data_IF_908198158175
#
_entry.id   IF_908198158175
#
_cell.length_a   1.000
_cell.length_b   1.000
_cell.length_c   1.000
_cell.angle_alpha   90.00
_cell.angle_beta   90.00
_cell.angle_gamma   90.00
#
_symmetry.space_group_name_H-M   'P 1'
#
loop_
_entity.id
_entity.type
_entity.pdbx_description
1 polymer ?
#
# COMPACT_ATOMS: atom_id res chain seq x y z
N UNK A 1 21.00 -61.98 -38.20
CA UNK A 1 20.89 -62.49 -36.72
C UNK A 1 20.11 -62.15 -35.98
N UNK A 2 18.27 -61.68 -36.68
CA UNK A 2 17.67 -60.79 -35.65
C UNK A 2 17.24 -61.38 -34.22
N UNK A 3 17.78 -60.57 -33.26
CA UNK A 3 17.00 -60.49 -31.96
C UNK A 3 15.53 -60.13 -31.77
N UNK A 4 14.58 -60.92 -31.71
CA UNK A 4 12.90 -60.25 -31.09
C UNK A 4 13.29 -60.41 -29.94
N UNK A 5 13.73 -59.22 -29.38
CA UNK A 5 12.99 -58.74 -28.05
C UNK A 5 11.48 -58.88 -27.86
N UNK A 6 11.17 -59.81 -26.55
CA UNK A 6 9.75 -59.78 -26.80
C UNK A 6 9.00 -58.65 -26.03
N UNK A 7 7.99 -58.43 -26.60
CA UNK A 7 7.22 -57.31 -25.84
C UNK A 7 6.79 -57.46 -24.58
N UNK A 8 6.60 -58.93 -23.77
CA UNK A 8 6.31 -59.46 -22.63
C UNK A 8 7.64 -58.96 -21.35
N UNK A 9 8.19 -59.11 -21.83
CA UNK A 9 10.08 -58.93 -21.26
C UNK A 9 9.87 -57.50 -21.05
N UNK A 10 9.42 -56.44 -21.65
CA UNK A 10 9.76 -54.85 -21.83
C UNK A 10 8.62 -54.85 -20.70
N UNK A 11 7.62 -54.98 -20.55
CA UNK A 11 6.29 -55.07 -19.87
C UNK A 11 6.55 -55.15 -18.17
N UNK A 12 7.33 -56.30 -18.30
CA UNK A 12 7.25 -56.93 -16.95
C UNK A 12 8.78 -55.99 -15.89
N UNK A 13 9.48 -55.68 -17.11
CA UNK A 13 10.53 -54.50 -16.50
C UNK A 13 9.98 -53.02 -16.15
N UNK A 14 8.94 -52.21 -16.76
CA UNK A 14 8.37 -51.65 -16.49
C UNK A 14 7.65 -51.38 -15.33
N UNK A 15 6.91 -53.10 -15.08
CA UNK A 15 6.64 -53.07 -14.07
C UNK A 15 6.75 -53.09 -12.87
N UNK A 16 8.40 -53.39 -13.08
CA UNK A 16 9.03 -53.80 -11.47
C UNK A 16 9.63 -52.43 -10.98
N UNK A 17 9.92 -51.67 -12.13
CA UNK A 17 10.17 -49.86 -12.09
C UNK A 17 9.46 -49.04 -11.45
N UNK A 18 8.04 -49.31 -11.35
CA UNK A 18 6.88 -49.24 -10.99
C UNK A 18 6.89 -49.33 -9.56
N UNK A 19 6.98 -50.65 -9.30
CA UNK A 19 6.54 -51.19 -8.03
C UNK A 19 7.96 -51.24 -7.12
N UNK A 20 9.15 -50.24 -7.57
CA UNK A 20 9.92 -49.88 -6.60
C UNK A 20 9.84 -48.58 -5.75
N UNK A 21 8.92 -47.47 -6.48
CA UNK A 21 8.64 -46.71 -5.87
C UNK A 21 7.34 -46.70 -5.27
N UNK A 22 6.78 -47.63 -4.63
CA UNK A 22 5.90 -47.69 -3.59
C UNK A 22 6.45 -47.95 -2.21
N UNK A 23 7.63 -46.96 -2.20
CA UNK A 23 8.38 -47.01 -0.34
C UNK A 23 7.15 -46.15 0.24
N UNK A 24 6.81 -46.11 1.22
CA UNK A 24 5.69 -45.19 1.82
C UNK A 24 6.06 -43.49 2.03
N UNK A 25 4.99 -43.29 1.66
CA UNK A 25 4.84 -42.03 1.69
C UNK A 25 3.96 -41.99 3.17
N UNK A 26 5.21 -42.20 4.36
CA UNK A 26 5.00 -41.97 5.52
C UNK A 26 5.15 -40.39 5.53
N UNK A 27 3.87 -39.47 5.77
CA UNK A 27 3.74 -38.11 6.33
C UNK A 27 5.12 -37.51 6.86
N UNK A 28 6.08 -37.64 6.33
CA UNK A 28 6.81 -36.85 6.80
C UNK A 28 7.10 -35.59 6.54
N UNK A 29 6.51 -35.15 7.75
CA UNK A 29 6.28 -33.48 8.32
C UNK A 29 7.61 -33.07 7.77
N UNK A 30 7.63 -32.02 6.62
CA UNK A 30 9.15 -31.14 6.47
C UNK A 30 9.45 -30.66 7.46
N UNK A 31 10.86 -30.73 7.89
CA UNK A 31 11.12 -30.36 9.05
C UNK A 31 10.96 -28.47 8.96
N UNK A 32 10.45 -28.26 10.53
CA UNK A 32 9.73 -27.15 10.37
C UNK A 32 11.43 -26.18 10.51
N UNK A 33 11.67 -25.61 9.41
CA UNK A 33 12.90 -24.65 9.68
C UNK A 33 12.97 -23.68 11.16
N UNK A 34 14.06 -23.83 11.37
CA UNK A 34 14.65 -23.07 12.46
C UNK A 34 14.34 -21.40 11.88
N UNK A 35 14.16 -20.51 12.81
CA UNK A 35 14.19 -19.02 13.25
C UNK A 35 15.24 -18.61 11.88
N UNK A 36 16.55 -18.80 12.61
CA UNK A 36 18.15 -18.81 12.05
C UNK A 36 17.72 -18.88 10.41
N UNK A 37 17.26 -20.21 9.48
CA UNK A 37 17.02 -20.95 8.39
C UNK A 37 16.17 -19.68 7.92
N UNK A 38 15.20 -19.60 8.16
CA UNK A 38 13.71 -18.32 8.24
C UNK A 38 14.30 -17.35 7.84
N UNK A 39 15.27 -16.44 9.05
CA UNK A 39 15.80 -15.05 8.19
C UNK A 39 16.89 -15.53 6.94
N UNK A 40 17.48 -16.04 7.04
CA UNK A 40 18.83 -16.51 5.48
C UNK A 40 17.79 -16.53 4.03
N UNK A 41 16.52 -17.35 4.31
CA UNK A 41 15.59 -17.39 3.69
C UNK A 41 14.64 -16.12 3.40
N UNK A 42 14.34 -15.15 4.11
CA UNK A 42 13.70 -14.14 4.16
C UNK A 42 14.91 -13.06 3.53
N UNK A 43 16.25 -13.10 3.75
CA UNK A 43 16.93 -12.24 3.29
C UNK A 43 17.79 -12.48 2.00
N UNK A 44 17.58 -13.67 1.70
CA UNK A 44 17.43 -13.60 -0.11
C UNK A 44 16.82 -13.71 -0.87
N UNK A 45 15.32 -13.98 -0.56
CA UNK A 45 14.05 -13.00 -1.19
C UNK A 45 14.37 -11.69 -1.09
N UNK A 46 14.38 -11.34 -0.20
CA UNK A 46 14.68 -9.60 -0.23
C UNK A 46 15.86 -9.09 -0.72
N UNK A 47 16.62 -9.72 -0.98
CA UNK A 47 18.40 -9.29 -1.19
C UNK A 47 18.45 -8.25 -0.22
N UNK A 48 18.64 -8.77 1.06
CA UNK A 48 19.01 -8.14 2.11
C UNK A 48 20.72 -8.15 2.24
N UNK A 49 21.46 -7.04 2.39
CA UNK A 49 22.34 -7.57 2.41
C UNK A 49 22.84 -6.10 4.28
N UNK A 50 24.09 -6.77 5.09
CA UNK A 50 24.11 -5.90 6.30
C UNK A 50 25.41 -5.53 6.27
N UNK A 51 25.69 -4.62 6.84
CA UNK A 51 27.61 -4.20 6.75
C UNK A 51 28.50 -5.22 7.39
N UNK A 52 27.89 -5.46 8.64
CA UNK A 52 28.69 -6.44 9.10
C UNK A 52 27.81 -7.49 10.02
N UNK A 53 28.64 -8.35 10.71
CA UNK A 53 28.01 -9.63 10.99
C UNK A 53 27.02 -8.72 12.59
N UNK A 54 27.70 -7.82 12.88
CA UNK A 54 26.73 -7.25 14.64
C UNK A 54 25.52 -6.60 13.83
N UNK A 55 25.86 -5.76 12.33
CA UNK A 55 24.37 -5.48 12.54
C UNK A 55 23.23 -6.53 11.86
N UNK A 56 23.91 -7.53 10.91
CA UNK A 56 23.00 -8.83 10.88
C UNK A 56 22.47 -9.32 12.28
N UNK A 57 23.38 -9.20 13.10
CA UNK A 57 22.87 -9.78 14.80
C UNK A 57 22.10 -9.53 15.27
N UNK A 58 22.12 -7.78 14.92
CA UNK A 58 20.83 -7.23 15.85
C UNK A 58 19.35 -7.14 14.40
N UNK A 59 19.67 -7.09 13.51
CA UNK A 59 18.69 -7.00 12.30
C UNK A 59 17.97 -8.69 12.68
N UNK A 60 18.44 -9.74 12.79
CA UNK A 60 17.96 -11.02 13.30
C UNK A 60 17.07 -11.37 14.33
N UNK A 61 17.38 -10.32 15.42
CA UNK A 61 16.84 -9.82 16.68
C UNK A 61 15.61 -9.02 16.19
N UNK A 62 15.37 -8.68 15.67
CA UNK A 62 14.65 -7.63 15.51
C UNK A 62 13.31 -8.42 14.77
N UNK A 63 13.70 -9.19 13.20
CA UNK A 63 13.51 -10.54 12.93
C UNK A 63 12.47 -11.39 13.07
N UNK A 64 13.03 -11.64 14.28
CA UNK A 64 12.82 -13.10 15.59
C UNK A 64 11.77 -12.26 16.48
N UNK A 65 11.82 -11.04 16.95
CA UNK A 65 10.88 -10.70 17.33
C UNK A 65 9.25 -9.75 17.15
N UNK A 66 9.06 -9.47 15.37
CA UNK A 66 8.65 -9.54 14.65
C UNK A 66 8.32 -10.73 14.33
N UNK A 67 8.59 -11.87 13.88
CA UNK A 67 8.45 -13.36 13.60
C UNK A 67 7.02 -13.47 14.62
N UNK A 68 7.86 -13.25 15.94
CA UNK A 68 6.76 -13.73 17.12
C UNK A 68 5.50 -12.94 17.33
N UNK A 69 5.24 -11.73 17.19
CA UNK A 69 4.34 -10.53 17.23
C UNK A 69 3.29 -11.31 16.22
N UNK A 70 3.92 -11.07 14.63
CA UNK A 70 2.52 -12.06 13.71
C UNK A 70 2.25 -12.59 14.13
N UNK A 71 3.13 -14.00 14.48
CA UNK A 71 2.40 -15.22 14.86
C UNK A 71 1.38 -14.92 15.84
N UNK A 72 1.46 -14.03 16.79
CA UNK A 72 0.68 -13.88 17.91
C UNK A 72 -0.79 -13.49 17.90
N UNK A 73 -0.36 -12.35 16.73
CA UNK A 73 -1.48 -11.78 16.39
C UNK A 73 -2.45 -12.89 15.54
N UNK A 74 -2.18 -13.38 14.60
CA UNK A 74 -2.80 -14.60 14.01
C UNK A 74 -2.72 -15.72 14.84
N UNK A 75 -2.66 -15.99 16.23
CA UNK A 75 -3.28 -17.23 16.81
C UNK A 75 -4.20 -16.64 17.75
N UNK A 76 -4.23 -15.24 18.04
CA UNK A 76 -5.68 -14.47 18.71
C UNK A 76 -6.57 -15.50 18.05
N UNK A 77 -6.81 -15.71 17.02
CA UNK A 77 -7.97 -15.95 16.56
C UNK A 77 -9.11 -14.82 15.73
N UNK A 78 -9.85 -15.90 15.24
CA UNK A 78 -11.09 -14.48 15.11
C UNK A 78 -11.17 -13.22 14.47
N UNK A 79 -10.19 -12.92 13.69
CA UNK A 79 -9.59 -11.63 13.08
C UNK A 79 -10.34 -11.80 11.62
N UNK A 80 -10.65 -10.74 11.43
CA UNK A 80 -10.86 -10.47 9.94
C UNK A 80 -10.05 -10.36 8.90
N UNK A 81 -8.54 -9.78 9.21
CA UNK A 81 -7.29 -9.81 8.47
C UNK A 81 -6.30 -10.64 8.89
N UNK A 82 -4.98 -11.07 8.06
CA UNK A 82 -4.38 -11.72 8.98
C UNK A 82 -3.01 -10.76 8.62
N UNK A 83 -1.46 -11.05 9.33
CA UNK A 83 -0.55 -10.32 9.54
C UNK A 83 0.58 -11.41 8.75
N UNK A 84 1.49 -10.99 8.17
CA UNK A 84 2.46 -11.68 7.70
C UNK A 84 3.98 -11.38 7.06
N UNK A 85 5.32 -12.01 7.49
CA UNK A 85 6.27 -11.52 7.06
C UNK A 85 6.63 -10.63 5.52
N UNK A 86 6.63 -9.70 5.55
CA UNK A 86 6.85 -8.42 4.30
C UNK A 86 8.79 -8.17 4.54
N UNK A 87 8.55 -6.90 3.52
CA UNK A 87 10.10 -6.04 3.64
C UNK A 87 10.81 -5.98 4.56
N UNK A 88 9.36 -5.86 5.44
CA UNK A 88 9.74 -4.83 6.61
C UNK A 88 10.04 -5.55 7.96
N UNK A 89 10.51 -6.75 8.04
CA UNK A 89 10.68 -7.83 8.87
C UNK A 89 12.07 -7.94 9.84
N UNK A 90 12.67 -6.90 9.22
CA UNK A 90 14.04 -6.79 9.83
C UNK A 90 14.37 -5.64 11.07
N UNK A 91 12.75 -4.17 10.61
CA UNK A 91 13.15 -3.12 11.54
C UNK A 91 12.19 -3.32 12.38
N UNK A 92 12.58 -2.16 12.91
CA UNK A 92 11.54 -2.02 14.45
C UNK A 92 10.17 -1.38 13.91
N UNK A 93 9.18 -1.27 14.84
CA UNK A 93 8.21 -0.22 14.41
C UNK A 93 8.18 1.04 14.63
N UNK A 94 9.08 1.31 15.42
CA UNK A 94 9.98 2.79 15.31
C UNK A 94 10.44 3.19 14.55
N UNK A 95 11.49 2.64 13.58
CA UNK A 95 12.21 2.62 12.55
C UNK A 95 10.75 2.29 11.33
N UNK A 96 10.09 1.73 11.19
CA UNK A 96 9.27 2.09 10.36
C UNK A 96 8.51 3.15 9.87
N UNK A 97 7.66 3.50 11.13
CA UNK A 97 7.00 4.33 11.31
C UNK A 97 8.15 5.50 11.04
N UNK A 98 8.83 5.96 11.38
CA UNK A 98 9.81 7.04 10.93
C UNK A 98 10.22 7.28 9.47
N UNK A 99 10.43 6.27 9.21
CA UNK A 99 11.02 5.88 7.67
C UNK A 99 10.29 5.73 6.76
N UNK A 100 8.93 5.58 6.95
CA UNK A 100 8.10 5.12 6.28
C UNK A 100 6.67 5.48 5.95
N UNK A 101 6.36 6.59 6.90
CA UNK A 101 5.29 7.49 7.38
C UNK A 101 5.98 8.61 7.08
N UNK A 102 4.93 9.70 7.27
CA UNK A 102 5.35 11.28 7.58
C UNK A 102 3.99 12.80 7.09
N UNK A 103 3.19 11.67 7.49
CA UNK A 103 1.97 13.03 7.59
C UNK A 103 2.42 14.02 8.43
N UNK A 104 2.40 15.16 8.25
CA UNK A 104 2.14 16.20 8.86
C UNK A 104 0.61 17.02 8.58
N UNK A 105 0.09 17.00 9.40
CA UNK A 105 -1.29 17.91 9.63
C UNK A 105 -1.11 19.41 10.00
N UNK A 106 -1.11 19.85 9.18
CA UNK A 106 -0.90 20.99 9.50
C UNK A 106 -1.90 21.68 10.69
N UNK A 107 -2.12 22.76 11.27
CA UNK A 107 -2.89 23.52 12.76
C UNK A 107 -3.48 23.98 11.81
N UNK A 108 -3.16 24.90 10.71
CA UNK A 108 -4.37 25.67 9.87
C UNK A 108 -4.87 24.88 8.71
N UNK A 109 -5.28 23.97 8.94
CA UNK A 109 -6.19 23.03 7.76
C UNK A 109 -7.25 23.33 7.60
N UNK A 110 -7.97 23.48 6.40
CA UNK A 110 -8.60 24.48 5.98
C UNK A 110 -9.84 23.94 6.37
N UNK A 111 -10.44 24.79 6.12
CA UNK A 111 -12.21 24.71 6.38
C UNK A 111 -12.71 23.66 5.38
N UNK A 112 -13.24 22.27 6.00
CA UNK A 112 -13.79 21.36 4.50
C UNK A 112 -15.06 22.44 4.04
N UNK A 113 -14.89 21.96 2.91
CA UNK A 113 -16.20 22.96 2.00
C UNK A 113 -17.54 21.37 1.53
N UNK A 114 -18.79 22.02 1.48
CA UNK A 114 -19.50 20.96 1.72
C UNK A 114 -19.47 20.03 0.35
N UNK A 115 -19.81 18.42 0.56
CA UNK A 115 -20.03 18.02 -0.75
C UNK A 115 -21.77 18.12 -0.66
N UNK A 116 -22.19 18.94 -1.91
CA UNK A 116 -23.44 18.91 -2.25
C UNK A 116 -23.45 17.73 -3.28
N UNK A 117 -24.52 16.46 -3.42
CA UNK A 117 -24.95 16.11 -4.37
C UNK A 117 -25.58 14.41 -4.65
N UNK A 118 -24.87 13.88 -3.66
CA UNK A 118 -25.96 12.55 -3.62
C UNK A 118 -26.26 12.01 -2.26
N UNK A 119 -27.43 11.60 -2.92
CA UNK A 119 -28.48 10.45 -1.87
C UNK A 119 -27.61 9.37 -1.64
N UNK A 120 -27.98 8.59 -0.45
CA UNK A 120 -27.38 7.56 -0.51
C UNK A 120 -27.60 6.56 -1.04
N UNK A 121 -28.69 6.53 -1.69
CA UNK A 121 -29.43 5.37 -3.07
C UNK A 121 -28.73 5.75 -4.00
N UNK A 122 -28.06 6.57 -4.19
CA UNK A 122 -27.36 6.61 -5.61
C UNK A 122 -26.08 5.99 -5.48
N UNK A 123 -25.37 5.93 -4.54
CA UNK A 123 -24.42 5.32 -4.55
C UNK A 123 -24.11 3.88 -4.74
N UNK A 124 -23.29 3.44 -5.29
CA UNK A 124 -23.10 1.61 -5.79
C UNK A 124 -22.74 0.94 -3.98
N UNK A 125 -23.27 -0.18 -4.16
CA UNK A 125 -22.84 -0.89 -3.57
C UNK A 125 -20.99 -1.46 -3.25
N UNK A 126 -21.07 -1.23 -3.99
CA UNK A 126 -19.22 -1.96 -4.21
C UNK A 126 -18.64 -0.69 -5.88
N UNK A 127 -17.47 -0.10 -5.45
CA UNK A 127 -16.64 0.58 -6.23
C UNK A 127 -15.52 0.28 -6.25
N UNK A 128 -14.27 0.03 -6.98
CA UNK A 128 -13.38 0.01 -7.25
C UNK A 128 -12.26 0.43 -8.78
N UNK A 129 -11.95 1.77 -8.49
CA UNK A 129 -11.55 2.13 -9.91
C UNK A 129 -10.53 1.84 -10.17
N UNK A 130 -10.23 0.22 -9.87
CA UNK A 130 -9.07 -0.39 -10.97
C UNK A 130 -10.00 -0.81 -12.01
N UNK A 131 -11.33 -1.09 -11.66
CA UNK A 131 -12.06 -1.93 -12.38
C UNK A 131 -12.32 -0.90 -13.86
N UNK A 132 -12.45 0.34 -13.53
CA UNK A 132 -12.02 1.51 -14.43
C UNK A 132 -10.75 1.83 -15.12
N UNK A 133 -9.83 1.26 -15.04
CA UNK A 133 -8.47 1.55 -15.22
C UNK A 133 -7.67 3.55 -14.83
N UNK A 134 -8.65 4.05 -13.37
CA UNK A 134 -8.40 4.95 -13.40
C UNK A 134 -7.28 4.34 -11.53
N UNK A 135 -6.58 3.66 -11.52
CA UNK A 135 -5.93 3.56 -10.57
C UNK A 135 -4.04 3.40 -11.44
N UNK A 136 -3.19 3.78 -11.31
CA UNK A 136 -1.57 3.04 -11.74
C UNK A 136 -1.38 2.32 -10.83
N UNK A 137 -0.24 1.88 -11.36
CA UNK A 137 0.33 0.43 -10.49
C UNK A 137 0.88 0.84 -9.59
N UNK A 138 0.95 0.23 -8.21
CA UNK A 138 1.44 0.52 -7.04
C UNK A 138 3.30 0.78 -6.79
N UNK A 139 3.12 2.12 -5.97
CA UNK A 139 4.74 2.28 -6.12
C UNK A 139 5.07 2.16 -5.15
N UNK A 140 6.71 2.18 -4.99
CA UNK A 140 7.07 2.69 -3.60
C UNK A 140 8.05 3.53 -3.32
N UNK A 141 7.62 4.60 -1.89
CA UNK A 141 8.92 5.73 -1.66
C UNK A 141 9.50 5.19 -0.80
N UNK A 142 10.00 3.80 -1.01
CA UNK A 142 11.39 3.82 -0.09
C UNK A 142 11.14 4.12 1.52
N UNK A 143 12.51 4.54 2.16
CA UNK A 143 13.15 5.35 3.24
C UNK A 143 12.60 6.68 3.16
N UNK A 144 11.83 7.14 2.80
CA UNK A 144 11.73 8.63 2.92
C UNK A 144 10.08 8.71 3.26
N UNK A 145 9.79 9.89 3.85
CA UNK A 145 8.45 10.13 4.94
C UNK A 145 8.07 11.00 3.60
N UNK A 146 7.61 10.39 2.71
CA UNK A 146 6.92 11.60 1.40
C UNK A 146 5.29 10.85 1.36
N UNK A 147 4.58 9.80 1.94
CA UNK A 147 3.30 9.89 1.53
C UNK A 147 2.62 10.30 0.98
N UNK A 148 2.63 11.46 1.70
CA UNK A 148 1.91 12.87 1.59
C UNK A 148 1.75 13.83 -0.17
N UNK A 149 3.16 12.86 -0.70
CA UNK A 149 3.38 12.95 -2.50
C UNK A 149 2.60 12.04 -2.96
N UNK A 150 2.76 10.88 -2.65
CA UNK A 150 2.53 9.81 -3.46
C UNK A 150 1.05 9.55 -3.31
N UNK A 151 0.22 10.13 -2.08
CA UNK A 151 -1.16 10.14 -2.35
C UNK A 151 -1.93 11.13 -2.76
N UNK A 152 -1.45 12.14 -3.04
CA UNK A 152 -1.43 13.32 -3.33
C UNK A 152 -1.65 13.12 -5.30
N UNK A 153 -0.46 12.35 -5.60
CA UNK A 153 -0.46 12.11 -7.21
C UNK A 153 -1.53 10.50 -7.72
N UNK A 154 -1.56 9.62 -6.58
CA UNK A 154 -2.28 8.53 -6.79
C UNK A 154 -4.26 8.82 -7.11
N UNK A 155 -4.48 10.07 -6.12
CA UNK A 155 -6.08 10.91 -6.79
C UNK A 155 -5.82 11.79 -7.70
N UNK A 156 -4.98 12.17 -8.03
CA UNK A 156 -4.33 13.24 -9.14
C UNK A 156 -4.73 12.43 -11.10
N UNK A 157 -3.83 11.18 -10.73
CA UNK A 157 -3.58 10.20 -11.55
C UNK A 157 -4.96 9.58 -11.80
N UNK A 158 -5.97 9.29 -10.77
CA UNK A 158 -7.08 8.59 -10.85
C UNK A 158 -8.13 9.98 -11.57
N UNK A 159 -8.27 11.01 -10.89
CA UNK A 159 -8.67 12.50 -10.96
C UNK A 159 -8.87 12.16 -12.86
N UNK A 160 -7.16 12.65 -13.34
CA UNK A 160 -6.94 12.66 -14.73
C UNK A 160 -7.52 11.73 -15.73
N UNK A 161 -7.56 10.55 -15.40
CA UNK A 161 -7.99 9.06 -16.07
C UNK A 161 -9.56 9.81 -16.23
N UNK A 162 -10.25 9.84 -15.44
CA UNK A 162 -12.04 10.19 -15.12
C UNK A 162 -12.39 11.46 -16.01
N UNK A 163 -11.46 12.62 -15.61
CA UNK A 163 -11.46 13.77 -16.58
C UNK A 163 -10.77 13.59 -18.35
N UNK A 164 -10.19 12.54 -18.82
CA UNK A 164 -9.83 12.60 -19.73
C UNK A 164 -10.09 11.23 -20.13
N UNK A 165 -9.64 10.37 -20.48
CA UNK A 165 -10.51 9.22 -20.47
C UNK A 165 -8.63 7.85 -20.54
N UNK A 166 -7.59 8.96 -20.07
CA UNK A 166 -6.66 8.74 -20.47
C UNK A 166 -5.74 8.54 -19.06
N UNK A 167 -4.88 7.23 -18.53
CA UNK A 167 -4.17 6.84 -17.97
C UNK A 167 -2.45 7.44 -17.75
N UNK A 168 -2.15 8.32 -17.15
CA UNK A 168 -0.86 8.68 -16.96
C UNK A 168 -0.49 8.77 -15.24
N UNK A 169 1.01 8.46 -15.51
CA UNK A 169 1.77 8.43 -14.35
C UNK A 169 1.85 9.98 -13.82
N UNK A 170 1.88 10.27 -12.80
CA UNK A 170 2.89 11.91 -12.54
C UNK A 170 4.05 11.84 -11.40
N UNK A 171 4.55 12.97 -11.65
CA UNK A 171 5.98 13.11 -10.96
C UNK A 171 6.15 13.04 -9.49
N UNK A 172 6.00 12.43 -8.69
CA UNK A 172 5.63 12.64 -6.96
C UNK A 172 7.16 13.52 -6.47
N UNK A 173 8.63 12.79 -7.45
CA UNK A 173 10.20 13.52 -7.12
C UNK A 173 9.65 15.30 -7.01
N UNK A 174 8.48 15.61 -8.28
CA UNK A 174 8.57 17.58 -8.89
C UNK A 174 8.13 17.84 -7.27
N UNK A 175 6.59 17.10 -6.72
CA UNK A 175 6.57 17.22 -5.30
C UNK A 175 7.34 17.33 -4.65
N UNK A 176 8.14 16.27 -3.89
CA UNK A 176 9.12 16.10 -3.02
C UNK A 176 10.33 17.69 -2.97
N UNK A 177 10.73 17.38 -4.14
CA UNK A 177 11.44 18.95 -4.60
C UNK A 177 11.03 20.47 -4.49
N UNK A 178 9.59 20.41 -4.58
CA UNK A 178 9.91 21.97 -5.39
C UNK A 178 8.69 22.53 -4.21
N UNK A 179 7.55 21.48 -3.60
CA UNK A 179 6.77 21.98 -2.73
C UNK A 179 7.14 22.11 -1.42
N UNK A 180 7.54 23.89 -1.00
CA UNK A 180 7.83 24.64 -0.36
C UNK A 180 7.23 24.52 1.23
N UNK A 181 6.07 24.13 1.13
CA UNK A 181 5.35 24.68 2.70
C UNK A 181 5.12 23.06 3.15
N UNK A 182 6.04 21.95 2.54
CA UNK A 182 6.50 20.69 2.74
C UNK A 182 7.90 20.53 3.12
N UNK A 183 7.98 19.38 3.77
CA UNK A 183 9.61 19.35 4.47
C UNK A 183 10.30 17.81 3.68
N UNK A 184 10.03 17.35 2.02
CA UNK A 184 10.46 16.43 1.87
C UNK A 184 10.03 15.40 2.45
N UNK A 185 11.05 14.12 2.89
CA UNK A 185 10.98 13.24 3.18
C UNK A 185 11.00 13.25 4.83
N UNK A 186 11.01 14.56 5.23
CA UNK A 186 10.64 15.19 6.73
C UNK A 186 9.40 15.19 6.96
N UNK A 187 8.74 14.83 5.60
CA UNK A 187 7.02 14.57 5.87
C UNK A 187 6.14 16.17 5.03
N UNK A 188 4.74 16.03 5.34
CA UNK A 188 4.25 17.29 4.46
C UNK A 188 2.48 16.91 4.54
N UNK A 189 2.30 17.59 3.79
CA UNK A 189 0.49 17.49 3.32
C UNK A 189 -0.19 17.02 1.75
N UNK A 190 -1.03 16.87 2.00
CA UNK A 190 -1.57 16.27 0.50
C UNK A 190 -2.32 17.94 -0.28
N UNK A 191 -2.77 18.74 1.12
CA UNK A 191 -3.18 20.06 0.06
C UNK A 191 -1.99 20.91 -0.18
N UNK A 192 -1.22 20.91 0.71
CA UNK A 192 -0.05 21.80 0.37
C UNK A 192 0.59 21.29 -1.08
N UNK A 193 0.48 19.69 -1.43
CA UNK A 193 0.82 19.48 -3.03
C UNK A 193 0.23 19.91 -3.83
N UNK A 194 -1.35 20.16 -3.64
CA UNK A 194 -2.42 20.18 -4.36
C UNK A 194 -2.04 21.86 -4.56
N UNK A 195 -1.99 22.96 -3.93
CA UNK A 195 -1.34 23.91 -3.60
C UNK A 195 -0.22 24.50 -4.71
N UNK A 196 0.57 23.57 -4.55
CA UNK A 196 1.82 23.44 -5.32
C UNK A 196 1.44 23.48 -7.06
N UNK A 197 0.78 21.87 -6.81
CA UNK A 197 0.62 21.98 -8.57
C UNK A 197 -0.48 22.89 -9.39
N UNK A 198 -0.96 23.52 -8.56
CA UNK A 198 -2.22 24.98 -8.83
C UNK A 198 -1.19 26.03 -9.70
N UNK A 199 -0.39 26.72 -8.18
CA UNK A 199 0.31 27.83 -8.18
C UNK A 199 1.98 27.84 -9.19
N UNK A 200 2.12 26.40 -9.21
CA UNK A 200 3.64 26.35 -10.42
C UNK A 200 2.60 26.15 -11.71
N UNK A 201 1.35 25.76 -12.17
CA UNK A 201 0.92 25.86 -13.69
C UNK A 201 0.99 24.26 -13.81
N UNK A 202 0.98 23.25 -12.74
CA UNK A 202 0.89 22.09 -13.30
C UNK A 202 1.61 21.33 -12.74
N UNK A 203 2.30 19.75 -13.11
CA UNK A 203 3.15 18.92 -12.75
C UNK A 203 3.62 17.66 -13.97
N UNK A 204 4.88 17.53 -13.87
CA UNK A 204 5.37 17.00 -15.11
C UNK A 204 5.30 15.25 -14.99
N UNK A 205 5.04 14.68 -16.09
CA UNK A 205 4.99 12.85 -16.14
C UNK A 205 5.94 11.97 -15.27
N UNK A 206 5.90 11.10 -14.61
CA UNK A 206 6.96 10.52 -14.05
C UNK A 206 8.33 10.56 -14.50
N UNK A 207 7.85 10.28 -15.90
CA UNK A 207 9.05 9.53 -16.55
C UNK A 207 9.82 10.83 -17.31
N UNK A 208 9.27 12.61 -16.79
CA UNK A 208 10.13 13.43 -16.89
C UNK A 208 11.05 13.94 -15.76
N UNK A 209 10.20 13.75 -14.68
CA UNK A 209 10.94 13.97 -13.49
C UNK A 209 11.27 12.68 -12.46
N UNK A 210 11.55 12.08 -12.81
CA UNK A 210 11.57 10.80 -12.11
C UNK A 210 12.24 10.61 -10.27
N UNK A 211 11.47 9.68 -9.98
CA UNK A 211 11.64 9.29 -8.55
C UNK A 211 12.89 8.68 -8.23
N UNK A 212 13.47 9.50 -7.35
CA UNK A 212 14.70 9.34 -6.38
C UNK A 212 14.94 8.88 -5.24
N UNK A 213 13.93 8.67 -4.56
CA UNK A 213 13.76 8.44 -3.06
C UNK A 213 14.51 9.61 -1.92
N UNK A 214 14.64 10.18 -2.37
CA UNK A 214 15.54 11.29 -1.31
C UNK A 214 14.65 12.60 -2.25
N UNK A 215 15.12 14.06 -1.29
CA UNK A 215 15.10 15.61 -1.92
C UNK A 215 15.71 16.05 -2.34
N UNK A 216 15.83 16.49 -3.54
CA UNK A 216 16.79 17.25 -3.95
C UNK A 216 16.47 18.79 -4.78
N UNK A 217 16.79 19.30 -5.23
CA UNK A 217 16.97 20.68 -5.90
C UNK A 217 15.51 20.84 -6.40
N UNK A 218 15.01 21.29 -6.75
CA UNK A 218 13.74 21.56 -7.45
C UNK A 218 13.95 22.31 -8.89
N UNK A 219 13.79 21.75 -9.44
CA UNK A 219 13.80 21.29 -11.14
C UNK A 219 12.40 21.90 -11.96
N UNK A 220 11.35 21.97 -11.28
CA UNK A 220 10.06 22.44 -12.19
C UNK A 220 10.03 23.49 -13.34
N UNK A 221 11.12 24.36 -12.68
CA UNK A 221 11.07 25.02 -14.17
C UNK A 221 12.12 24.79 -15.55
N UNK A 222 12.24 23.57 -15.58
CA UNK A 222 13.18 22.99 -16.77
C UNK A 222 12.24 21.96 -17.17
N UNK A 223 10.93 21.69 -16.74
CA UNK A 223 10.21 20.99 -17.05
C UNK A 223 8.68 21.38 -17.61
N UNK A 224 8.01 20.81 -18.32
CA UNK A 224 6.54 21.33 -19.11
C UNK A 224 5.78 20.42 -18.33
N UNK A 225 4.95 20.96 -18.05
CA UNK A 225 3.70 20.93 -16.74
C UNK A 225 2.81 19.45 -18.09
N UNK A 226 2.48 18.49 -17.52
CA UNK A 226 1.95 17.47 -18.33
C UNK A 226 0.46 17.55 -17.83
N UNK A 227 -0.65 18.09 -16.69
CA UNK A 227 -1.38 18.27 -16.04
C UNK A 227 -1.57 19.60 -15.05
N UNK A 228 -2.77 20.09 -15.14
CA UNK A 228 -2.95 21.48 -14.39
C UNK A 228 -4.12 20.69 -13.69
N UNK A 229 -4.11 21.62 -12.66
CA UNK A 229 -5.63 21.69 -11.38
C UNK A 229 -6.20 22.83 -11.47
N UNK A 230 -7.63 23.18 -11.20
CA UNK A 230 -8.22 23.88 -11.17
C UNK A 230 -8.76 24.90 -9.76
N UNK A 231 -8.38 23.51 -9.04
CA UNK A 231 -8.73 23.74 -7.85
C UNK A 231 -8.90 22.13 -7.20
N UNK A 232 -9.20 22.44 -5.69
CA UNK A 232 -9.01 20.94 -4.68
C UNK A 232 -10.47 21.20 -3.84
N UNK A 233 -10.60 19.84 -3.48
CA UNK A 233 -11.48 19.60 -2.48
C UNK A 233 -11.06 19.20 -1.13
N UNK A 234 -11.52 19.95 -0.41
CA UNK A 234 -11.14 19.41 1.22
C UNK A 234 -12.60 18.79 2.15
N UNK A 235 -12.26 17.32 1.79
CA UNK A 235 -13.95 16.58 2.72
C UNK A 235 -14.03 16.75 3.74
N UNK A 236 -15.64 16.65 3.85
CA UNK A 236 -15.68 16.86 5.19
C UNK A 236 -15.39 15.64 6.22
N UNK A 237 -15.41 16.22 7.88
CA UNK A 237 -15.25 14.98 8.23
C UNK A 237 -16.13 13.78 8.40
N UNK A 238 -16.00 12.57 8.44
CA UNK A 238 -16.93 11.67 8.64
C UNK A 238 -17.20 10.77 7.32
N UNK A 239 -17.23 8.80 7.67
CA UNK A 239 -17.26 7.97 6.71
C UNK A 239 -18.30 8.65 5.66
N UNK A 240 -19.64 9.21 5.67
CA UNK A 240 -20.40 9.01 4.78
C UNK A 240 -19.58 10.02 3.73
N UNK A 241 -19.56 11.71 3.99
CA UNK A 241 -18.76 12.35 3.41
C UNK A 241 -17.42 11.20 2.55
N UNK A 242 -16.71 10.97 2.68
CA UNK A 242 -15.67 10.04 2.40
C UNK A 242 -16.29 9.40 1.45
N UNK A 243 -17.35 8.75 1.62
CA UNK A 243 -18.16 7.68 0.98
C UNK A 243 -18.36 8.34 -0.29
N UNK A 244 -18.74 9.75 -0.40
CA UNK A 244 -19.35 10.29 -1.52
C UNK A 244 -18.86 10.69 -2.38
N UNK A 245 -17.03 11.42 -1.58
CA UNK A 245 -16.03 11.99 -2.33
C UNK A 245 -15.43 10.23 -3.30
N UNK A 246 -15.54 9.30 -2.33
CA UNK A 246 -14.33 8.31 -2.82
C UNK A 246 -15.33 7.86 -4.59
N UNK A 247 -17.16 7.94 -4.18
CA UNK A 247 -18.29 7.34 -5.49
C UNK A 247 -17.58 8.42 -6.31
N UNK A 248 -17.28 9.89 -6.31
CA UNK A 248 -16.79 10.76 -7.47
C UNK A 248 -15.28 10.39 -8.37
N UNK A 249 -14.32 10.17 -7.26
CA UNK A 249 -13.28 9.84 -7.90
C UNK A 249 -12.20 9.45 -6.68
N UNK A 250 -10.65 8.71 -7.06
CA UNK A 250 -10.37 8.32 -5.86
C UNK A 250 -9.59 9.67 -5.23
N UNK A 251 -9.94 9.40 -3.98
CA UNK A 251 -9.49 10.36 -2.92
C UNK A 251 -7.95 10.09 -2.04
N UNK A 252 -7.25 11.08 -1.68
CA UNK A 252 -6.19 11.04 -1.48
C UNK A 252 -6.68 11.44 0.43
N UNK A 253 -6.71 10.41 1.60
CA UNK A 253 -6.77 10.09 2.78
C UNK A 253 -5.56 10.59 3.91
N UNK A 254 -5.50 10.33 5.19
CA UNK A 254 -4.60 10.05 6.37
C UNK A 254 -4.98 9.08 6.66
N UNK A 255 -4.02 7.79 7.35
CA UNK A 255 -4.80 7.11 8.25
C UNK A 255 -3.90 7.01 9.67
N UNK A 256 -3.86 6.32 10.35
CA UNK A 256 -3.23 6.14 11.71
C UNK A 256 -2.45 5.24 11.63
N UNK A 257 -1.29 4.63 10.79
CA UNK A 257 -0.27 3.92 10.83
C UNK A 257 0.19 2.75 12.39
N UNK A 258 0.10 1.65 12.60
CA UNK A 258 0.48 1.30 13.11
C UNK A 258 1.65 0.06 12.67
N UNK A 259 2.00 -0.37 14.26
CA UNK A 259 2.78 -2.42 13.63
C UNK A 259 1.86 -3.25 12.85
N UNK A 260 0.88 -3.17 13.55
CA UNK A 260 -0.20 -4.07 12.85
C UNK A 260 -0.19 -3.79 11.04
N UNK A 261 0.01 -2.63 10.70
CA UNK A 261 0.00 -1.89 9.68
C UNK A 261 1.16 -2.47 8.74
N UNK A 262 2.44 -2.35 9.69
CA UNK A 262 3.64 -2.58 9.42
C UNK A 262 3.64 -3.96 8.31
N UNK A 263 2.73 -4.92 9.14
CA UNK A 263 2.98 -6.08 8.84
C UNK A 263 1.25 -6.57 8.15
N UNK A 264 1.13 -6.14 7.37
CA UNK A 264 -0.64 -6.30 7.32
C UNK A 264 -0.60 -7.46 5.72
N UNK A 265 -1.26 -8.55 5.54
CA UNK A 265 -0.79 -8.80 4.66
C UNK A 265 -2.38 -9.15 4.04
N UNK A 266 -3.23 -9.32 4.43
CA UNK A 266 -4.29 -9.42 3.69
C UNK A 266 -5.41 -9.63 4.50
N UNK A 267 -7.12 -9.42 4.14
CA UNK A 267 -8.32 -9.08 4.33
C UNK A 267 -8.84 -8.49 4.51
N UNK A 268 -9.76 -7.98 5.72
CA UNK A 268 -10.38 -6.96 5.93
C UNK A 268 -9.72 -6.31 7.78
N UNK A 269 -9.22 -5.28 7.77
CA UNK A 269 -8.77 -4.46 8.37
C UNK A 269 -9.51 -4.49 9.86
N UNK A 270 -9.35 -5.21 10.97
CA UNK A 270 -10.12 -4.33 11.90
C UNK A 270 -9.41 -4.13 13.62
N UNK A 271 -8.47 -4.12 13.20
CA UNK A 271 -6.86 -4.14 14.24
C UNK A 271 -6.71 -2.84 15.16
N UNK A 272 -5.71 -3.08 15.48
CA UNK A 272 -5.15 -1.40 16.51
C UNK A 272 -4.28 -0.26 15.79
N UNK A 273 -5.12 0.80 15.56
CA UNK A 273 -4.09 2.01 14.74
C UNK A 273 -3.23 2.06 15.99
N UNK A 274 -2.48 3.53 15.71
CA UNK A 274 -1.42 4.72 16.20
C UNK A 274 -2.17 5.30 16.60
N UNK A 275 -1.70 6.16 17.36
CA UNK A 275 -2.77 7.40 18.55
C UNK A 275 -2.27 9.10 17.54
N UNK A 276 -2.12 8.73 16.44
CA UNK A 276 -2.20 9.87 15.55
C UNK A 276 -2.28 9.14 13.85
N UNK A 277 -2.59 10.20 13.28
CA UNK A 277 -2.75 10.24 11.52
C UNK A 277 -1.17 10.59 11.52
N UNK A 278 -0.53 9.53 10.56
CA UNK A 278 0.80 9.53 10.04
C UNK A 278 1.34 9.36 8.76
N UNK A 279 0.37 8.40 8.24
CA UNK A 279 0.36 8.05 6.80
C UNK A 279 -0.59 8.42 5.71
N UNK A 280 -0.44 8.78 4.49
CA UNK A 280 -1.15 8.83 3.57
C UNK A 280 -1.09 8.20 2.91
N UNK A 281 -2.67 7.88 2.63
CA UNK A 281 -2.57 6.64 1.29
C UNK A 281 -4.11 7.57 0.20
N UNK A 282 -3.98 6.57 -0.82
CA UNK A 282 -5.41 6.78 -1.60
C UNK A 282 -6.53 5.64 -1.48
N UNK A 283 -7.66 6.02 -1.05
CA UNK A 283 -8.93 5.48 -1.35
C UNK A 283 -9.26 5.57 -2.87
N UNK A 284 -9.29 4.32 -3.06
CA UNK A 284 -9.58 3.81 -4.58
C UNK A 284 -10.60 2.66 -4.78
N UNK A 285 -11.96 3.05 -3.26
CA UNK A 285 -13.12 2.32 -3.69
C UNK A 285 -13.54 2.04 -2.16
N UNK A 286 -14.43 1.07 -2.19
CA UNK A 286 -15.18 0.70 -1.10
C UNK A 286 -16.17 -1.09 -1.05
N UNK A 287 -16.38 -1.51 -0.65
CA UNK A 287 -17.18 -2.57 -0.75
C UNK A 287 -17.52 -3.29 0.22
N UNK A 288 -17.81 -4.70 0.16
CA UNK A 288 -18.11 -5.78 1.03
C UNK A 288 -17.52 -7.27 0.84
N UNK A 289 -17.39 -7.26 2.17
CA UNK A 289 -16.73 -8.90 1.84
C UNK A 289 -17.50 -10.37 1.63
N UNK A 290 -17.57 -11.32 1.34
CA UNK A 290 -17.76 -12.21 1.50
C UNK A 290 -18.34 -12.83 2.72
N UNK A 291 -18.04 -11.85 3.60
CA UNK A 291 -18.85 -12.27 5.25
C UNK A 291 -19.43 -11.16 5.58
N UNK A 292 -20.32 -10.29 4.89
CA UNK A 292 -20.75 -8.98 5.00
C UNK A 292 -20.24 -8.06 5.49
N UNK A 293 -18.91 -7.66 5.73
CA UNK A 293 -18.10 -6.66 6.31
C UNK A 293 -18.04 -5.35 5.01
N UNK A 294 -18.11 -4.53 5.90
CA UNK A 294 -18.06 -3.47 4.34
C UNK A 294 -16.85 -2.62 4.62
N UNK A 295 -16.17 -2.64 3.74
CA UNK A 295 -14.31 -2.29 3.95
C UNK A 295 -14.65 -0.65 3.13
N UNK A 296 -13.29 0.09 2.86
CA UNK A 296 -12.49 0.73 2.47
C UNK A 296 -11.13 0.10 1.57
N UNK A 297 -11.37 0.46 0.21
CA UNK A 297 -9.86 -0.07 -0.40
C UNK A 297 -9.20 1.01 -0.82
N UNK A 298 -7.81 0.70 -0.44
CA UNK A 298 -6.64 1.44 -0.10
C UNK A 298 -5.64 1.50 -1.15
N UNK A 299 -4.77 2.03 -1.68
CA UNK A 299 -3.75 2.18 -2.55
C UNK A 299 -2.73 2.75 -1.88
N UNK A 300 -1.88 1.92 -1.55
CA UNK A 300 -0.57 2.38 -0.54
C UNK A 300 0.58 2.65 -1.35
N UNK A 301 1.91 3.12 -0.39
CA UNK A 301 3.16 3.38 -1.24
C UNK A 301 4.30 2.95 -1.02
N UNK A 302 4.12 1.26 -0.28
CA UNK A 302 5.05 0.62 0.65
C UNK A 302 5.15 -0.90 -0.62
N UNK A 303 5.24 -0.58 -2.06
CA UNK A 303 5.37 -1.81 -2.55
C UNK A 303 4.17 -2.63 -2.57
N UNK A 304 4.42 -3.43 -3.80
CA UNK A 304 3.75 -4.90 -4.08
C UNK A 304 4.07 -6.25 -2.95
N UNK A 305 5.16 -6.18 -2.66
CA UNK A 305 5.22 -6.97 -1.57
C UNK A 305 4.53 -6.90 0.21
N UNK A 306 3.98 -5.73 0.24
CA UNK A 306 3.56 -5.14 1.37
C UNK A 306 1.84 -5.54 1.39
N UNK A 307 0.75 -5.77 1.90
CA UNK A 307 -0.60 -6.44 1.85
C UNK A 307 -0.98 -7.15 0.59
N UNK A 308 -2.14 -6.73 0.20
CA UNK A 308 -3.10 -7.42 -0.66
C UNK A 308 -2.17 -6.69 -2.49
N UNK A 309 -1.12 -6.92 -2.58
CA UNK A 309 -0.61 -6.96 -3.82
C UNK A 309 -0.10 -5.19 -3.96
N UNK A 310 -0.23 -4.09 -2.41
CA UNK A 310 0.12 -3.26 -2.33
C UNK A 310 -0.95 -2.78 -1.99
N UNK A 311 -2.31 -3.03 -1.77
CA UNK A 311 -3.65 -2.83 -1.59
C UNK A 311 -4.25 -3.12 -0.68
N UNK A 312 -4.76 -2.28 0.52
CA UNK A 312 -5.65 -2.27 1.85
C UNK A 312 -6.83 -2.67 1.78
N UNK A 313 -7.55 -3.48 2.41
CA UNK A 313 -8.66 -3.35 3.04
C UNK A 313 -8.59 -3.31 4.52
N UNK A 314 -9.47 -2.30 4.91
CA UNK A 314 -10.15 -1.53 6.62
C UNK A 314 -11.68 -1.68 6.28
N UNK A 315 -11.98 -1.41 7.68
CA UNK A 315 -13.27 -2.01 7.84
C UNK A 315 -13.93 -0.75 7.99
N UNK A 316 -15.05 -0.74 7.13
CA UNK A 316 -16.23 0.36 6.96
C UNK A 316 -16.97 0.54 7.77
N UNK A 317 -17.96 1.68 8.16
CA UNK A 317 -18.78 2.11 8.98
C UNK A 317 -18.69 0.70 10.82
N UNK A 318 -17.87 0.98 10.88
CA UNK A 318 -17.01 0.06 12.31
C UNK A 318 -17.45 0.97 13.67
N UNK A 319 -18.69 2.24 13.35
CA UNK A 319 -19.13 2.17 14.36
C UNK A 319 -18.50 4.00 15.17
N UNK A 320 -17.14 3.74 14.71
CA UNK A 320 -16.48 5.11 14.83
C UNK A 320 -16.62 6.50 13.48
N UNK A 321 -17.14 7.57 14.61
CA UNK A 321 -17.42 8.62 13.44
C UNK A 321 -16.04 8.68 12.33
N UNK A 322 -15.24 8.74 13.11
CA UNK A 322 -13.72 8.98 12.68
C UNK A 322 -12.92 8.28 11.58
N UNK A 323 -14.28 6.80 11.34
CA UNK A 323 -13.99 5.59 11.01
C UNK A 323 -12.72 5.02 11.37
N UNK A 324 -12.23 3.74 10.97
CA UNK A 324 -10.98 3.36 11.88
C UNK A 324 -9.64 3.94 11.03
N UNK A 325 -8.40 3.91 12.51
CA UNK A 325 -7.34 4.36 11.92
C UNK A 325 -7.52 6.10 11.57
N UNK A 326 -8.58 6.67 11.95
CA UNK A 326 -8.94 8.28 11.68
C UNK A 326 -9.13 8.31 10.16
N UNK A 327 -9.56 7.20 9.26
CA UNK A 327 -9.83 7.24 7.96
C UNK A 327 -10.58 8.59 7.14
N UNK A 328 -10.93 9.06 8.19
CA UNK A 328 -12.26 9.95 7.39
C UNK A 328 -12.24 11.00 8.02
N UNK A 329 -11.21 11.32 8.93
CA UNK A 329 -10.76 12.97 9.65
C UNK A 329 -10.00 13.79 8.64
N UNK A 330 -8.56 13.09 7.75
CA UNK A 330 -8.45 14.33 6.39
C UNK A 330 -8.41 13.38 5.46
N UNK A 331 -8.89 14.43 3.93
CA UNK A 331 -9.06 13.60 3.10
C UNK A 331 -9.47 14.84 1.83
N UNK A 332 -8.75 15.16 1.30
CA UNK A 332 -9.18 15.77 0.30
C UNK A 332 -8.66 15.17 -1.65
N UNK A 333 -9.53 15.84 -1.98
CA UNK A 333 -8.94 15.59 -3.86
C UNK A 333 -9.13 16.67 -4.97
N UNK A 334 -8.25 16.14 -6.02
CA UNK A 334 -7.70 17.37 -6.78
C UNK A 334 -8.68 17.58 -8.10
N UNK A 335 -9.26 18.36 -8.68
CA UNK A 335 -10.47 18.83 -9.84
C UNK A 335 -9.79 19.71 -10.99
N UNK A 336 -9.26 18.30 -11.84
CA UNK A 336 -8.42 18.76 -13.18
C UNK A 336 -8.67 20.17 -13.63
N UNK A 337 -8.11 20.98 -14.58
CA UNK A 337 -8.02 21.79 -14.67
C UNK A 337 -8.62 21.84 -16.50
#
# INVERSE_FOLDING_TARGET
>A
MAMKVDLMSILITLFFVISMFNTQTRGRSQPKLSVSERHELWMSRHGRVYKDEVEKGERFMIFKENMKFIESVNKAGNLSYKLGMNEFADITSQEFLAKFTGLNIPNSYLSPSPINDLSDDDMPSNLDWRESGAVTQVKNQGQCGCCWAFSAVGSLEGAYKIATGNLMEFSEQELLDCTTNNYGCNGGFMTNAFDFIKENGGISRESDYEYLGQQYTCRSQEKTAAVQISSYQVVPEGETSLLQAVTKQPVSIGIAASQDLQFYAGGTYDGSCANRINHAVTAIGYGTDEKGQKYWLLKNSWGTSWGEDGFMKIIRDSGNPAGLCDIAKVSSYPNIA
#
